data_IF_653311300346
#
_entry.id   IF_653311300346
#
_cell.length_a   1.000
_cell.length_b   1.000
_cell.length_c   1.000
_cell.angle_alpha   90.00
_cell.angle_beta   90.00
_cell.angle_gamma   90.00
#
_symmetry.space_group_name_H-M   'P 1'
#
loop_
_entity.id
_entity.type
_entity.pdbx_description
1 polymer ?
#
# COMPACT_ATOMS: atom_id res chain seq x y z
N UNK A 1 11.09 -20.34 -35.12
CA UNK A 1 10.78 -19.98 -33.48
C UNK A 1 11.89 -20.99 -33.03
N UNK A 2 13.16 -19.95 -32.53
CA UNK A 2 14.11 -20.05 -31.33
C UNK A 2 13.60 -20.46 -29.74
N UNK A 3 14.05 -21.21 -28.98
CA UNK A 3 13.59 -21.57 -28.04
C UNK A 3 14.73 -21.61 -27.07
N UNK A 4 15.13 -20.56 -26.10
CA UNK A 4 15.78 -20.17 -25.33
C UNK A 4 15.59 -21.17 -24.26
N UNK A 5 16.34 -22.26 -23.95
CA UNK A 5 15.71 -23.28 -22.12
C UNK A 5 16.38 -22.99 -21.26
N UNK A 6 17.96 -22.22 -21.55
CA UNK A 6 18.73 -21.76 -20.06
C UNK A 6 18.25 -20.64 -19.62
N UNK A 7 17.88 -20.56 -18.00
CA UNK A 7 17.98 -19.46 -17.14
C UNK A 7 18.86 -19.69 -16.20
N UNK A 8 19.68 -18.35 -16.56
CA UNK A 8 20.38 -18.13 -15.63
C UNK A 8 20.12 -17.27 -14.30
N UNK A 9 18.39 -16.60 -14.35
CA UNK A 9 18.00 -15.97 -12.89
C UNK A 9 17.78 -16.56 -12.32
N UNK A 10 16.93 -17.80 -12.21
CA UNK A 10 16.41 -18.30 -11.15
C UNK A 10 17.04 -19.90 -10.79
N UNK A 11 16.66 -20.66 -9.69
CA UNK A 11 17.15 -21.84 -9.19
C UNK A 11 16.02 -23.18 -9.38
N UNK A 12 16.52 -24.08 -10.06
CA UNK A 12 15.72 -25.35 -10.64
C UNK A 12 14.77 -25.29 -9.73
N UNK A 13 14.79 -25.24 -8.71
CA UNK A 13 13.12 -25.49 -7.74
C UNK A 13 12.36 -24.28 -7.70
N UNK A 14 12.64 -23.01 -8.09
CA UNK A 14 11.90 -21.85 -8.85
C UNK A 14 11.11 -22.38 -10.55
N UNK A 15 12.14 -22.58 -11.17
CA UNK A 15 11.53 -23.07 -12.15
C UNK A 15 10.22 -24.08 -12.41
N UNK A 16 10.81 -24.89 -11.72
CA UNK A 16 9.64 -26.48 -10.97
C UNK A 16 8.65 -26.15 -10.82
N UNK A 17 8.80 -25.10 -9.50
CA UNK A 17 7.25 -24.77 -9.28
C UNK A 17 6.41 -24.13 -10.35
N UNK A 18 7.48 -23.19 -10.69
CA UNK A 18 6.84 -22.45 -11.62
C UNK A 18 6.07 -22.83 -13.01
N UNK A 19 6.62 -23.81 -13.57
CA UNK A 19 6.07 -24.78 -14.36
C UNK A 19 4.78 -25.59 -13.89
N UNK A 20 5.30 -26.64 -13.01
CA UNK A 20 4.04 -26.76 -12.32
C UNK A 20 2.50 -26.47 -12.31
N UNK A 21 2.71 -24.96 -11.70
CA UNK A 21 1.61 -24.27 -11.52
C UNK A 21 0.91 -23.51 -12.88
N UNK A 22 2.05 -23.37 -14.23
CA UNK A 22 1.29 -23.09 -14.93
C UNK A 22 0.55 -24.29 -16.07
N UNK A 23 1.35 -25.60 -15.80
CA UNK A 23 0.55 -26.73 -16.40
C UNK A 23 -0.83 -27.09 -16.22
N UNK A 24 -1.23 -26.35 -14.83
CA UNK A 24 -2.56 -26.16 -14.82
C UNK A 24 -3.32 -25.70 -15.61
N UNK A 25 -3.28 -24.32 -16.80
CA UNK A 25 -3.49 -23.19 -17.41
C UNK A 25 -3.88 -23.86 -18.41
N UNK A 26 -4.90 -25.00 -19.28
CA UNK A 26 -5.37 -26.09 -20.35
C UNK A 26 -5.07 -24.76 -21.78
N UNK A 27 -4.64 -23.82 -21.50
CA UNK A 27 -4.52 -22.56 -22.78
C UNK A 27 -3.19 -22.69 -23.07
N UNK A 28 -2.24 -22.93 -22.31
CA UNK A 28 -0.86 -22.32 -22.67
C UNK A 28 0.56 -23.69 -23.92
N UNK A 29 -0.45 -24.26 -24.09
CA UNK A 29 -0.09 -25.75 -24.76
C UNK A 29 1.45 -26.13 -24.41
N UNK A 30 2.40 -27.43 -24.68
CA UNK A 30 3.90 -27.28 -24.19
C UNK A 30 4.38 -26.51 -23.65
N UNK A 31 4.63 -26.26 -22.26
CA UNK A 31 5.87 -25.17 -21.70
C UNK A 31 7.11 -25.68 -21.97
N UNK A 32 8.33 -24.90 -22.45
CA UNK A 32 9.13 -25.89 -22.65
C UNK A 32 10.04 -25.93 -20.87
N UNK A 33 10.72 -27.45 -21.04
CA UNK A 33 11.56 -27.56 -19.68
C UNK A 33 12.54 -26.48 -19.69
N UNK A 34 12.74 -25.22 -18.75
CA UNK A 34 13.52 -24.57 -18.63
C UNK A 34 14.78 -25.33 -17.48
N UNK A 35 16.25 -24.88 -18.24
CA UNK A 35 17.48 -25.48 -16.64
C UNK A 35 18.02 -24.53 -16.57
N UNK A 36 17.60 -24.17 -15.02
CA UNK A 36 18.65 -23.50 -14.17
C UNK A 36 20.26 -23.62 -14.24
N UNK A 37 20.93 -22.62 -14.81
CA UNK A 37 22.26 -22.76 -14.89
C UNK A 37 22.98 -22.30 -13.22
N UNK A 38 22.11 -21.78 -12.29
CA UNK A 38 22.88 -21.36 -10.73
C UNK A 38 22.42 -22.49 -9.99
N UNK A 39 23.55 -22.79 -9.38
CA UNK A 39 23.62 -23.87 -8.93
C UNK A 39 23.47 -24.01 -7.45
N UNK A 40 22.73 -22.30 -6.68
CA UNK A 40 21.64 -22.59 -5.34
C UNK A 40 20.67 -23.45 -5.47
N UNK A 41 20.05 -23.73 -4.33
CA UNK A 41 18.93 -24.85 -4.36
C UNK A 41 17.61 -24.52 -3.33
N UNK A 42 17.47 -23.42 -3.14
CA UNK A 42 16.68 -22.53 -2.35
C UNK A 42 15.41 -22.87 -2.59
N UNK A 43 14.60 -23.57 -1.72
CA UNK A 43 13.50 -23.97 -1.74
C UNK A 43 12.24 -23.23 -2.00
N UNK A 44 11.43 -23.33 -2.36
CA UNK A 44 10.08 -22.33 -2.52
C UNK A 44 9.30 -22.37 -0.95
N UNK A 45 8.86 -21.79 -0.11
CA UNK A 45 8.33 -22.40 0.76
C UNK A 45 6.81 -21.51 1.03
N UNK A 46 5.52 -22.13 0.62
CA UNK A 46 4.55 -21.74 0.92
C UNK A 46 4.18 -21.82 2.56
N UNK A 47 3.31 -20.65 2.95
CA UNK A 47 2.52 -20.41 4.14
C UNK A 47 1.17 -19.91 3.94
N UNK A 48 0.56 -20.47 5.05
CA UNK A 48 -0.93 -20.06 5.01
C UNK A 48 -1.39 -19.60 6.35
N UNK A 49 -1.87 -18.65 6.53
CA UNK A 49 -2.24 -18.00 7.44
C UNK A 49 -3.68 -17.62 8.00
N UNK A 50 -4.28 -18.09 9.17
CA UNK A 50 -5.78 -17.79 9.69
C UNK A 50 -6.51 -16.48 9.64
N UNK A 51 -5.25 -15.85 8.99
CA UNK A 51 -5.37 -13.95 9.48
C UNK A 51 -4.60 -13.14 8.57
N UNK A 52 -5.14 -12.28 7.80
CA UNK A 52 -3.96 -11.78 7.25
C UNK A 52 -3.43 -10.65 8.24
N UNK A 53 -3.81 -10.40 9.19
CA UNK A 53 -2.37 -9.75 10.10
C UNK A 53 -1.23 -10.39 10.45
N UNK A 54 -1.67 -11.56 11.13
CA UNK A 54 -0.91 -12.38 11.12
C UNK A 54 0.44 -12.77 10.20
N UNK A 55 -0.23 -12.40 8.61
CA UNK A 55 0.52 -12.34 7.46
C UNK A 55 1.28 -11.87 7.56
N UNK A 56 0.79 -9.98 7.65
CA UNK A 56 2.17 -9.19 7.90
C UNK A 56 2.86 -8.83 9.14
N UNK A 57 2.51 -9.34 10.24
CA UNK A 57 3.58 -9.79 11.51
C UNK A 57 4.96 -11.03 10.65
N UNK A 58 4.29 -11.82 10.65
CA UNK A 58 5.11 -12.89 9.66
C UNK A 58 6.09 -12.48 8.98
N UNK A 59 5.65 -11.80 8.02
CA UNK A 59 6.64 -11.17 6.66
C UNK A 59 7.16 -9.97 7.39
N UNK A 60 7.29 -9.70 8.50
CA UNK A 60 8.30 -8.50 9.15
C UNK A 60 9.07 -9.10 10.14
N UNK A 61 8.74 -10.13 10.45
CA UNK A 61 9.86 -10.87 11.19
C UNK A 61 10.71 -11.90 10.64
N UNK A 62 9.99 -12.25 9.18
CA UNK A 62 11.28 -12.79 8.19
C UNK A 62 12.23 -12.13 7.56
N UNK A 63 11.88 -10.96 7.23
CA UNK A 63 12.76 -10.11 6.71
C UNK A 63 13.64 -9.12 7.77
N UNK A 64 12.87 -9.50 8.88
CA UNK A 64 13.98 -8.54 9.98
C UNK A 64 15.25 -9.62 10.27
N UNK A 65 14.76 -11.09 10.72
CA UNK A 65 15.43 -11.89 10.65
C UNK A 65 16.69 -12.12 9.37
N UNK A 66 15.98 -12.16 8.27
CA UNK A 66 16.81 -12.02 6.87
C UNK A 66 17.83 -10.94 7.27
N UNK A 67 17.78 -9.47 7.24
CA UNK A 67 18.59 -8.74 7.54
C UNK A 67 19.50 -9.17 8.33
N UNK A 68 18.90 -9.37 9.73
CA UNK A 68 20.05 -9.85 10.86
C UNK A 68 20.91 -10.83 10.81
N UNK A 69 20.84 -11.62 9.48
CA UNK A 69 21.53 -12.73 9.33
C UNK A 69 22.48 -12.76 7.94
N UNK A 70 22.45 -10.85 7.84
CA UNK A 70 23.33 -10.79 7.01
C UNK A 70 22.98 -10.32 5.42
N UNK A 71 21.61 -10.63 4.96
CA UNK A 71 21.06 -10.59 3.34
C UNK A 71 20.69 -8.89 3.72
N UNK A 72 21.46 -8.42 2.55
CA UNK A 72 21.34 -6.64 2.50
C UNK A 72 19.82 -6.66 1.91
N UNK A 73 19.14 -5.73 2.83
CA UNK A 73 17.96 -5.07 2.10
C UNK A 73 17.26 -5.05 1.05
N UNK A 74 18.05 -4.56 -0.12
CA UNK A 74 18.27 -4.31 -1.61
C UNK A 74 17.91 -5.74 -2.51
N UNK A 75 18.53 -6.78 -1.68
CA UNK A 75 18.09 -8.31 -2.17
C UNK A 75 16.68 -9.03 -2.07
N UNK A 76 15.95 -7.98 -1.18
CA UNK A 76 14.31 -8.12 -0.43
C UNK A 76 14.11 -7.62 -1.46
N UNK A 77 12.32 -8.24 -1.94
CA UNK A 77 11.46 -8.06 -2.74
C UNK A 77 10.21 -8.67 -2.18
N UNK A 78 9.11 -8.10 -1.79
CA UNK A 78 7.74 -8.04 -1.50
C UNK A 78 6.69 -7.75 -2.84
N UNK A 79 6.19 -8.93 -3.09
CA UNK A 79 5.37 -8.64 -4.33
C UNK A 79 4.21 -8.90 -3.76
N UNK A 80 2.50 -7.95 -3.90
CA UNK A 80 1.53 -8.26 -3.83
C UNK A 80 0.66 -7.91 -4.71
N UNK A 81 -0.52 -8.24 -4.58
CA UNK A 81 -1.87 -8.32 -5.99
C UNK A 81 -2.25 -7.31 -6.05
N UNK A 82 -2.44 -6.34 -4.73
CA UNK A 82 -3.53 -5.07 -5.36
C UNK A 82 -2.54 -3.79 -4.48
N UNK A 83 -2.69 -2.74 -4.36
CA UNK A 83 -2.51 -1.63 -3.88
C UNK A 83 -2.60 -1.23 -2.68
N UNK A 84 -3.95 -1.78 -2.52
CA UNK A 84 -4.61 -1.31 -1.22
C UNK A 84 -3.62 -1.97 0.00
N UNK A 85 -2.77 -3.30 0.07
CA UNK A 85 -1.92 -3.85 0.71
C UNK A 85 -1.19 -2.95 0.90
N UNK A 86 -0.24 -1.92 0.00
CA UNK A 86 0.58 -1.29 0.36
C UNK A 86 0.92 -0.42 1.83
N UNK A 87 -0.35 0.08 2.03
CA UNK A 87 -0.59 0.85 3.23
C UNK A 87 -0.27 0.25 4.74
N UNK A 88 -0.96 -1.19 4.46
CA UNK A 88 -0.82 -2.20 6.03
C UNK A 88 0.55 -2.34 6.02
N UNK A 89 1.12 -3.10 4.56
CA UNK A 89 2.60 -3.44 4.16
C UNK A 89 3.98 -2.24 5.21
N UNK A 90 3.21 -1.29 4.62
CA UNK A 90 4.11 -0.03 4.84
C UNK A 90 3.93 0.49 6.52
N UNK A 91 2.97 0.63 7.10
CA UNK A 91 2.30 0.76 8.47
C UNK A 91 3.34 -0.38 9.49
N UNK A 92 3.44 -1.39 9.07
CA UNK A 92 3.93 -2.62 9.85
C UNK A 92 5.36 -2.43 9.46
N UNK A 93 5.87 -2.09 8.64
CA UNK A 93 7.40 -1.97 8.32
C UNK A 93 8.14 -0.70 9.18
N UNK A 94 7.01 0.19 9.07
CA UNK A 94 7.27 1.50 9.93
C UNK A 94 7.24 1.26 11.55
N UNK A 95 6.48 0.72 12.01
CA UNK A 95 6.60 0.27 12.82
C UNK A 95 7.78 -0.45 13.93
N UNK A 96 8.37 -1.46 12.95
CA UNK A 96 9.26 -2.30 12.95
C UNK A 96 10.46 -1.74 12.45
N UNK A 97 10.56 -0.22 11.85
CA UNK A 97 11.55 0.26 11.43
C UNK A 97 12.85 -0.65 10.40
N UNK A 98 11.82 -1.34 9.95
CA UNK A 98 12.42 -2.19 8.46
C UNK A 98 12.57 -1.16 6.96
N UNK A 99 13.86 -1.13 6.71
CA UNK A 99 13.74 0.15 5.66
C UNK A 99 12.94 -0.56 4.34
N UNK A 100 12.44 0.00 4.16
CA UNK A 100 11.86 -0.20 2.12
C UNK A 100 11.79 0.82 1.38
N UNK A 101 11.62 0.44 0.17
CA UNK A 101 11.39 1.41 -0.89
C UNK A 101 9.91 0.92 -1.66
N UNK A 102 9.12 1.99 -1.95
CA UNK A 102 7.99 1.46 -2.80
C UNK A 102 8.44 1.45 -4.24
N UNK A 103 8.36 0.50 -5.11
CA UNK A 103 8.93 1.01 -6.52
C UNK A 103 7.51 1.08 -7.41
N UNK A 104 6.02 0.95 -6.41
CA UNK A 104 4.75 1.24 -7.58
C UNK A 104 4.82 2.70 -7.63
N UNK A 105 4.10 3.27 -9.14
CA UNK A 105 3.79 4.16 -8.93
C UNK A 105 2.31 4.53 -8.56
N UNK A 106 2.60 5.15 -7.12
CA UNK A 106 1.36 5.41 -6.26
C UNK A 106 0.37 6.45 -6.94
N UNK A 107 -0.92 6.03 -7.08
CA UNK A 107 -1.60 7.06 -7.45
C UNK A 107 -1.67 8.57 -7.01
N UNK A 108 -1.30 9.59 -7.89
CA UNK A 108 -0.61 10.93 -7.18
C UNK A 108 -1.96 11.64 -6.01
N UNK A 109 -3.02 11.19 -6.32
CA UNK A 109 -4.73 11.17 -5.80
C UNK A 109 -4.31 9.95 -4.11
N UNK A 110 -3.38 9.80 -4.24
CA UNK A 110 -3.43 9.23 -2.85
C UNK A 110 -2.52 9.56 -1.50
N UNK A 111 -1.76 10.32 -2.73
CA UNK A 111 -0.61 11.07 -1.42
C UNK A 111 -1.81 12.50 -0.66
N UNK A 112 -1.34 12.41 0.48
CA UNK A 112 -2.39 13.14 2.00
C UNK A 112 -2.23 14.77 1.28
N UNK A 113 -0.85 15.30 1.37
CA UNK A 113 -0.85 16.83 0.69
C UNK A 113 -2.01 17.28 -1.03
N UNK A 114 -1.84 15.84 -2.14
CA UNK A 114 -2.53 15.88 -3.37
C UNK A 114 -3.79 16.11 -2.85
N UNK A 115 -4.03 15.72 -1.79
CA UNK A 115 -5.84 15.28 -1.49
C UNK A 115 -6.18 16.72 -0.75
N UNK A 116 -5.07 16.77 0.29
CA UNK A 116 -5.53 18.44 1.46
C UNK A 116 -5.71 19.55 -0.03
N UNK A 117 -4.57 19.49 -1.05
CA UNK A 117 -4.80 20.58 -1.77
C UNK A 117 -5.85 20.33 -2.75
N UNK A 118 -6.88 19.18 -3.09
CA UNK A 118 -7.80 19.03 -3.75
C UNK A 118 -8.92 19.75 -3.18
N UNK A 119 -8.94 19.24 -1.70
CA UNK A 119 -10.11 19.86 -0.61
C UNK A 119 -10.09 21.33 -0.69
N UNK A 120 -8.96 22.07 -0.79
CA UNK A 120 -8.64 23.11 -0.64
C UNK A 120 -9.69 23.77 -2.08
N UNK A 121 -9.33 23.34 -2.91
CA UNK A 121 -9.95 23.97 -4.46
C UNK A 121 -11.40 23.81 -4.59
N UNK A 122 -12.03 22.71 -3.45
CA UNK A 122 -13.39 22.07 -3.82
C UNK A 122 -13.78 23.40 -2.99
N UNK A 123 -13.48 23.53 -1.79
CA UNK A 123 -13.91 24.99 -1.07
C UNK A 123 -13.87 26.20 -1.90
N UNK A 124 -12.90 26.62 -2.55
CA UNK A 124 -13.09 27.89 -2.98
C UNK A 124 -13.35 27.74 -4.42
N UNK A 125 -14.03 26.61 -4.87
CA UNK A 125 -14.69 26.51 -6.20
C UNK A 125 -16.21 26.46 -5.41
N UNK A 126 -16.34 25.93 -4.47
CA UNK A 126 -17.94 25.82 -3.61
C UNK A 126 -17.61 25.87 -2.31
N UNK A 127 -17.67 27.46 -1.28
CA UNK A 127 -17.80 27.45 -0.08
C UNK A 127 -18.78 26.70 0.65
N UNK A 128 -20.14 26.57 -0.17
CA UNK A 128 -21.02 25.83 0.02
C UNK A 128 -21.07 24.34 0.75
N UNK A 129 -20.06 23.57 0.00
CA UNK A 129 -19.81 22.27 0.29
C UNK A 129 -19.01 22.07 1.66
N UNK A 130 -19.86 21.63 2.56
CA UNK A 130 -19.96 21.57 4.17
C UNK A 130 -18.91 20.50 4.26
N UNK A 131 -18.85 19.15 3.27
CA UNK A 131 -17.81 18.46 3.51
C UNK A 131 -16.54 18.56 3.31
N UNK A 132 -16.45 19.18 1.90
CA UNK A 132 -15.03 19.68 1.75
C UNK A 132 -14.31 20.76 2.83
N UNK A 133 -15.32 21.45 3.25
CA UNK A 133 -15.18 22.22 4.24
C UNK A 133 -14.63 22.17 5.33
N UNK A 134 -15.67 21.14 6.17
CA UNK A 134 -15.33 20.00 6.82
C UNK A 134 -14.04 19.73 7.34
N UNK A 135 -13.42 18.86 6.28
CA UNK A 135 -12.36 18.28 5.93
C UNK A 135 -11.15 19.23 5.40
N UNK A 136 -11.26 20.68 5.48
CA UNK A 136 -10.30 21.24 5.04
C UNK A 136 -9.66 21.95 6.31
N UNK A 137 -10.68 22.30 7.60
CA UNK A 137 -10.68 22.81 8.89
C UNK A 137 -9.52 21.86 9.55
N UNK A 138 -9.19 20.65 9.44
CA UNK A 138 -8.00 19.67 9.87
C UNK A 138 -7.05 19.91 9.07
N UNK A 139 -6.37 20.70 7.95
CA UNK A 139 -5.60 20.68 7.30
C UNK A 139 -4.81 21.36 7.88
N UNK A 140 -3.70 20.54 8.48
CA UNK A 140 -2.46 21.07 9.25
C UNK A 140 -1.36 22.56 8.29
N UNK A 141 -1.16 22.46 7.31
CA UNK A 141 -0.61 23.58 6.61
C UNK A 141 -1.33 24.88 6.66
N UNK A 142 -2.86 25.04 6.99
CA UNK A 142 -3.68 26.36 7.53
C UNK A 142 -3.41 26.52 8.34
N UNK A 143 -2.61 26.13 9.25
CA UNK A 143 -2.36 26.75 10.59
C UNK A 143 -3.51 26.73 11.91
N UNK A 144 -4.67 26.27 11.37
CA UNK A 144 -5.52 26.38 12.37
C UNK A 144 -6.14 25.08 13.72
N UNK A 145 -5.79 26.03 14.93
CA UNK A 145 -6.08 24.94 16.01
C UNK A 145 -7.01 23.74 15.46
N UNK A 146 -6.45 22.40 16.36
CA UNK A 146 -7.41 21.53 16.05
C UNK A 146 -8.49 21.57 16.89
N UNK A 147 -8.45 22.56 18.51
CA UNK A 147 -9.70 22.30 19.22
C UNK A 147 -10.72 23.33 18.52
N UNK A 148 -10.47 24.04 18.05
CA UNK A 148 -11.10 25.12 17.59
C UNK A 148 -11.94 24.77 16.29
N UNK A 149 -11.17 23.92 15.50
CA UNK A 149 -12.01 23.32 14.10
C UNK A 149 -12.85 21.92 14.89
N UNK A 150 -12.55 21.66 16.24
CA UNK A 150 -13.83 21.11 16.36
C UNK A 150 -14.87 21.34 17.03
N UNK A 151 -14.31 22.45 17.48
CA UNK A 151 -15.72 23.70 17.97
C UNK A 151 -16.64 23.69 17.33
N UNK A 152 -15.64 24.64 16.23
CA UNK A 152 -16.52 25.26 14.78
C UNK A 152 -17.55 23.98 13.99
N UNK A 153 -16.88 22.23 14.25
CA UNK A 153 -17.81 21.28 13.57
C UNK A 153 -19.18 21.03 14.77
N UNK A 154 -19.03 21.39 15.80
CA UNK A 154 -19.58 20.96 16.81
C UNK A 154 -21.10 21.97 16.70
N UNK A 155 -20.39 23.25 16.93
CA UNK A 155 -21.84 24.31 16.48
C UNK A 155 -22.00 23.97 15.38
N UNK A 156 -21.56 23.72 14.59
CA UNK A 156 -22.07 23.56 13.18
C UNK A 156 -23.60 22.24 13.28
N UNK A 157 -23.16 21.31 14.07
CA UNK A 157 -23.91 20.43 14.38
C UNK A 157 -25.24 20.16 14.87
N UNK A 158 -25.08 20.79 16.04
CA UNK A 158 -25.85 21.76 16.68
C UNK A 158 -27.12 22.53 15.98
N UNK A 159 -26.49 23.05 15.21
CA UNK A 159 -27.62 24.00 14.22
C UNK A 159 -28.38 23.70 13.56
N UNK A 160 -27.26 22.48 12.80
CA UNK A 160 -28.63 21.79 11.81
C UNK A 160 -29.50 21.25 12.33
N UNK A 161 -29.19 20.89 13.69
CA UNK A 161 -30.43 20.27 13.79
C UNK A 161 -31.88 21.42 14.15
N UNK A 162 -31.90 22.59 13.94
CA UNK A 162 -32.49 23.53 14.60
C UNK A 162 -32.85 24.49 13.26
N UNK A 163 -32.81 23.64 12.11
CA UNK A 163 -32.76 24.07 11.08
C UNK A 163 -32.20 25.24 10.05
N UNK A 164 -31.42 25.03 9.31
CA UNK A 164 -30.77 26.34 8.44
C UNK A 164 -29.88 27.15 8.98
N UNK A 165 -28.61 26.73 9.19
CA UNK A 165 -26.97 27.24 8.85
C UNK A 165 -26.14 26.69 8.06
N UNK A 166 -25.18 27.03 7.49
CA UNK A 166 -24.15 26.50 6.78
C UNK A 166 -23.19 27.02 7.20
N UNK A 167 -22.17 26.12 7.30
CA UNK A 167 -20.80 25.94 8.51
C UNK A 167 -20.27 27.19 7.76
N UNK A 168 -20.48 28.29 6.53
CA UNK A 168 -19.66 29.18 6.70
C UNK A 168 -20.40 30.15 8.13
N UNK A 169 -21.72 30.09 8.05
CA UNK A 169 -21.65 31.32 8.64
C UNK A 169 -21.81 31.12 10.18
N UNK A 170 -20.76 30.49 11.11
CA UNK A 170 -20.25 29.95 11.81
C UNK A 170 -18.87 30.50 12.03
N UNK A 171 -18.22 30.56 10.89
CA UNK A 171 -16.81 31.19 10.73
C UNK A 171 -16.51 32.63 11.06
N UNK A 172 -17.33 33.15 10.21
CA UNK A 172 -17.76 34.40 10.87
C UNK A 172 -17.99 35.43 11.98
#
# INVERSE_FOLDING_TARGET
NITLLENYRSTQNILDVSTMLIKHNADLGDTPNLHANNSKNDKVVVREFSNYKFELLFLAEDIKNKISSGTKPSEIAVIYRAHKYVFDIKSVFDHRQIPYTILSKGHILNDSNIRNLITILRVVHNPHDEESLGKALFINFLGLDAYDSVRVLEKFRRTRTEGKKHIFAIIE
#
